data_IF_738690694878
#
_entry.id   IF_738690694878
#
_cell.length_a   1.000
_cell.length_b   1.000
_cell.length_c   1.000
_cell.angle_alpha   90.00
_cell.angle_beta   90.00
_cell.angle_gamma   90.00
#
_symmetry.space_group_name_H-M   'P 1'
#
loop_
_entity.id
_entity.type
_entity.pdbx_description
1 polymer ?
#
# COMPACT_ATOMS: atom_id res chain seq x y z
N UNK A 1 -15.06 -0.27 -16.75
CA UNK A 1 -14.65 1.33 -16.89
C UNK A 1 -12.96 1.02 -16.36
N UNK A 2 -12.51 2.24 -17.73
CA UNK A 2 -11.41 2.69 -17.15
C UNK A 2 -10.93 3.32 -15.71
N UNK A 3 -10.58 3.20 -14.96
CA UNK A 3 -10.56 4.12 -13.77
C UNK A 3 -9.13 5.29 -13.86
N UNK A 4 -9.59 6.82 -14.19
CA UNK A 4 -8.97 7.60 -14.33
C UNK A 4 -7.51 7.55 -13.91
N UNK A 5 -6.71 7.89 -14.30
CA UNK A 5 -4.97 7.68 -14.12
C UNK A 5 -4.09 9.15 -13.86
N UNK A 6 -3.45 9.72 -12.80
CA UNK A 6 -2.67 10.55 -13.19
C UNK A 6 -0.97 9.88 -14.05
N UNK A 7 -0.47 10.57 -14.48
CA UNK A 7 1.31 10.43 -15.06
C UNK A 7 1.90 11.07 -13.97
N UNK A 8 2.79 10.26 -13.17
CA UNK A 8 3.65 10.64 -12.32
C UNK A 8 4.88 10.27 -13.00
N UNK A 9 6.33 11.05 -12.48
CA UNK A 9 7.39 10.46 -12.65
C UNK A 9 8.35 11.01 -11.51
N UNK A 10 9.58 10.72 -11.19
CA UNK A 10 10.47 11.08 -9.99
C UNK A 10 11.21 12.72 -10.78
N UNK A 11 11.46 13.55 -9.56
CA UNK A 11 11.18 15.19 -10.48
C UNK A 11 13.00 14.70 -10.67
N UNK A 12 13.41 15.45 -12.13
CA UNK A 12 14.75 15.63 -11.93
C UNK A 12 15.73 15.64 -10.88
N UNK A 13 16.24 15.14 -10.67
CA UNK A 13 17.58 15.00 -9.50
C UNK A 13 17.30 14.22 -8.47
N UNK A 14 16.36 13.67 -8.27
CA UNK A 14 15.79 12.93 -6.55
C UNK A 14 16.28 11.56 -6.98
N UNK A 15 16.26 11.02 -8.08
CA UNK A 15 17.20 9.82 -8.43
C UNK A 15 17.68 9.50 -9.71
N UNK A 16 18.91 9.09 -9.27
CA UNK A 16 20.32 9.37 -10.02
C UNK A 16 19.98 8.34 -11.90
N UNK A 17 20.22 9.22 -13.00
CA UNK A 17 20.07 9.60 -13.80
C UNK A 17 18.94 8.24 -14.70
N UNK A 18 18.60 7.10 -14.40
CA UNK A 18 18.27 5.64 -14.54
C UNK A 18 16.65 5.32 -14.61
N UNK A 19 15.39 5.83 -13.92
CA UNK A 19 14.47 5.32 -13.91
C UNK A 19 13.81 6.68 -14.45
N UNK A 20 13.60 7.45 -15.44
CA UNK A 20 12.57 8.52 -16.20
C UNK A 20 11.29 7.53 -16.08
N UNK A 21 10.98 6.45 -15.61
CA UNK A 21 9.59 5.87 -15.63
C UNK A 21 8.18 6.46 -15.56
N UNK A 22 7.44 6.73 -16.58
CA UNK A 22 5.79 7.42 -15.97
C UNK A 22 5.28 6.61 -15.37
N UNK A 23 4.66 6.90 -13.96
CA UNK A 23 4.25 5.32 -13.41
C UNK A 23 2.52 5.61 -13.25
N UNK A 24 1.28 5.35 -13.62
CA UNK A 24 -0.02 5.74 -13.39
C UNK A 24 0.06 5.52 -12.06
N UNK A 25 -0.79 6.62 -11.58
CA UNK A 25 -1.65 6.43 -10.41
C UNK A 25 -2.50 6.50 -10.39
N UNK A 26 -4.27 5.66 -9.80
CA UNK A 26 -5.11 6.05 -9.65
C UNK A 26 -6.01 7.17 -9.41
N UNK A 27 -6.67 7.83 -9.97
CA UNK A 27 -6.79 9.29 -9.53
C UNK A 27 -7.80 8.82 -8.50
N UNK A 28 -6.78 9.57 -7.35
CA UNK A 28 -7.81 9.74 -6.00
C UNK A 28 -8.76 10.93 -5.37
N UNK A 29 -10.10 10.02 -5.31
CA UNK A 29 -11.38 11.33 -5.37
C UNK A 29 -11.44 11.83 -4.43
N UNK A 30 -10.17 12.53 -3.45
CA UNK A 30 -9.71 13.70 -2.72
C UNK A 30 -8.69 14.01 -3.03
N UNK A 31 -8.36 15.66 -2.91
CA UNK A 31 -6.65 16.09 -2.68
C UNK A 31 -5.83 14.84 -1.65
N UNK A 32 -5.10 13.78 -2.53
CA UNK A 32 -4.06 13.40 -1.50
C UNK A 32 -2.86 14.59 -1.04
N UNK A 33 -2.44 13.91 0.41
CA UNK A 33 -1.21 14.66 0.78
C UNK A 33 -0.17 13.73 0.77
N UNK A 34 1.37 13.52 1.16
CA UNK A 34 1.79 12.64 1.49
C UNK A 34 2.54 11.89 0.10
N UNK A 35 1.57 10.81 0.02
CA UNK A 35 2.18 9.87 -0.43
C UNK A 35 1.75 8.76 -1.79
N UNK A 36 1.77 8.31 -2.79
CA UNK A 36 0.64 8.02 -3.57
C UNK A 36 0.99 6.09 -4.27
N UNK A 37 0.09 5.42 -3.81
CA UNK A 37 0.62 4.39 -4.55
C UNK A 37 0.43 4.30 -6.23
N UNK A 38 1.26 3.68 -7.07
CA UNK A 38 0.80 3.63 -8.22
C UNK A 38 0.50 2.31 -8.59
N UNK A 39 0.18 2.00 -9.98
CA UNK A 39 -0.37 0.89 -10.25
C UNK A 39 0.37 -0.56 -10.19
N UNK A 40 1.88 -0.11 -10.41
CA UNK A 40 2.99 -1.30 -10.23
C UNK A 40 3.41 -1.81 -9.00
N UNK A 41 2.70 -0.92 -8.07
CA UNK A 41 3.03 -0.92 -6.54
C UNK A 41 4.12 -0.36 -5.84
N UNK A 42 4.74 0.49 -6.87
CA UNK A 42 5.78 1.79 -6.31
C UNK A 42 4.59 2.63 -5.69
N UNK A 43 5.56 3.11 -4.57
CA UNK A 43 4.87 3.96 -3.25
C UNK A 43 6.01 4.98 -3.80
N UNK A 44 5.18 6.14 -3.86
CA UNK A 44 5.66 7.44 -4.19
C UNK A 44 5.64 8.74 -3.31
N UNK A 45 6.53 9.38 -3.12
CA UNK A 45 6.07 10.54 -2.23
C UNK A 45 5.69 11.84 -2.94
N UNK A 46 5.22 12.66 -2.87
CA UNK A 46 4.49 13.44 -3.72
C UNK A 46 5.36 14.88 -4.21
N UNK A 47 6.10 14.81 -2.85
CA UNK A 47 7.18 15.60 -2.68
C UNK A 47 8.58 15.67 -3.87
N UNK A 48 8.51 14.40 -3.76
CA UNK A 48 9.81 13.62 -5.39
C UNK A 48 9.49 13.47 -6.70
N UNK A 49 8.06 13.61 -6.52
CA UNK A 49 7.35 13.39 -7.81
C UNK A 49 6.78 14.76 -8.41
N UNK A 50 6.89 14.72 -9.93
CA UNK A 50 5.73 15.88 -10.98
C UNK A 50 4.78 15.01 -11.63
N UNK A 51 3.71 15.64 -12.23
CA UNK A 51 2.80 15.18 -12.83
C UNK A 51 3.28 15.47 -14.52
N UNK A 52 3.01 14.23 -15.32
CA UNK A 52 3.52 14.52 -16.55
C UNK A 52 2.34 14.51 -17.41
N UNK A 53 2.37 15.03 -18.69
CA UNK A 53 1.43 15.01 -19.76
C UNK A 53 1.58 13.75 -20.63
N UNK A 54 0.44 13.50 -21.01
CA UNK A 54 0.60 11.86 -22.21
C UNK A 54 1.53 12.53 -23.13
N UNK A 55 2.45 11.24 -23.61
CA UNK A 55 3.57 11.18 -24.31
C UNK A 55 4.64 11.96 -23.80
N UNK A 56 5.42 12.06 -22.40
CA UNK A 56 6.43 12.76 -22.05
C UNK A 56 7.12 11.36 -20.83
N UNK A 57 7.75 10.92 -21.40
CA UNK A 57 8.65 10.00 -20.87
C UNK A 57 8.40 8.58 -21.20
N UNK A 58 9.29 6.99 -20.61
CA UNK A 58 8.88 6.20 -21.05
C UNK A 58 7.42 5.32 -19.91
N UNK A 59 6.37 4.95 -20.55
CA UNK A 59 5.92 4.30 -19.38
C UNK A 59 6.24 3.52 -18.37
N UNK A 60 5.95 3.37 -17.62
CA UNK A 60 6.17 1.78 -16.98
C UNK A 60 5.31 0.72 -17.45
N UNK A 61 5.81 -0.31 -17.69
CA UNK A 61 5.23 -1.36 -18.52
C UNK A 61 4.41 -2.16 -17.62
N UNK A 62 4.76 -2.43 -16.37
CA UNK A 62 3.90 -2.62 -15.50
C UNK A 62 2.81 -1.57 -15.33
N UNK A 63 2.83 -0.54 -15.43
CA UNK A 63 1.84 0.05 -14.51
C UNK A 63 0.62 -0.01 -15.76
N UNK A 64 0.67 0.00 -17.18
CA UNK A 64 0.40 0.40 -18.39
C UNK A 64 -0.40 -1.38 -18.64
N UNK A 65 0.24 -2.37 -17.96
CA UNK A 65 -0.54 -3.70 -17.94
C UNK A 65 -1.33 -3.93 -16.97
N UNK A 66 -1.18 -3.17 -15.72
CA UNK A 66 -2.46 -3.13 -14.92
C UNK A 66 -3.39 -2.11 -15.02
N UNK A 67 -3.18 -1.38 -15.55
CA UNK A 67 -4.26 -0.37 -16.18
C UNK A 67 -5.33 -1.13 -17.54
N UNK A 68 -4.38 -1.97 -18.11
CA UNK A 68 -5.42 -3.01 -19.06
C UNK A 68 -6.50 -3.74 -18.14
N UNK A 69 -5.52 -4.41 -17.71
CA UNK A 69 -6.15 -5.87 -16.80
C UNK A 69 -7.57 -5.46 -16.08
N UNK A 70 -6.88 -3.80 -15.76
CA UNK A 70 -8.06 -3.55 -14.44
C UNK A 70 -9.37 -2.80 -15.13
N UNK A 71 -9.28 -2.35 -16.67
CA UNK A 71 -9.96 -2.45 -17.67
C UNK A 71 -10.85 -3.55 -18.48
N UNK A 72 -10.66 -4.49 -18.13
CA UNK A 72 -10.93 -5.83 -18.83
C UNK A 72 -12.31 -6.34 -17.48
N UNK A 73 -13.50 -6.61 -18.84
CA UNK A 73 -14.56 -6.97 -17.73
C UNK A 73 -14.07 -8.02 -17.33
N UNK A 74 -14.59 -8.67 -15.94
CA UNK A 74 -14.78 -9.69 -14.55
C UNK A 74 -15.39 -10.96 -15.74
N UNK A 75 -14.92 -11.54 -16.62
CA UNK A 75 -15.41 -12.60 -17.03
C UNK A 75 -15.42 -13.99 -15.92
N UNK A 76 -16.69 -14.01 -15.27
CA UNK A 76 -16.62 -15.23 -14.57
C UNK A 76 -15.95 -16.51 -14.76
N UNK A 77 -14.97 -16.59 -13.63
CA UNK A 77 -14.56 -18.15 -14.74
C UNK A 77 -15.70 -19.38 -14.25
N UNK A 78 -15.47 -20.54 -15.21
CA UNK A 78 -16.45 -21.45 -15.50
C UNK A 78 -15.92 -22.27 -13.99
N UNK A 79 -17.09 -22.42 -12.84
CA UNK A 79 -17.00 -23.45 -11.47
C UNK A 79 -16.97 -24.64 -12.60
N UNK A 80 -15.80 -25.52 -12.48
CA UNK A 80 -15.24 -26.48 -13.12
C UNK A 80 -13.90 -27.23 -12.35
N UNK A 81 -13.97 -28.11 -11.29
CA UNK A 81 -13.30 -29.30 -11.47
C UNK A 81 -12.19 -28.84 -10.01
N UNK A 82 -11.63 -29.57 -9.11
CA UNK A 82 -10.43 -29.86 -8.46
C UNK A 82 -9.48 -30.65 -9.42
N UNK A 83 -8.48 -30.65 -9.41
CA UNK A 83 -6.95 -31.69 -9.27
C UNK A 83 -5.68 -30.31 -9.71
N UNK A 84 -4.96 -29.66 -9.21
CA UNK A 84 -3.42 -29.31 -9.39
C UNK A 84 -2.90 -29.34 -7.91
N UNK A 85 -2.24 -30.31 -7.83
CA UNK A 85 -0.81 -30.07 -7.02
C UNK A 85 -0.38 -29.23 -7.34
N UNK A 86 -0.06 -28.08 -6.88
CA UNK A 86 0.85 -27.23 -7.09
C UNK A 86 1.23 -26.33 -5.74
N UNK A 87 2.44 -26.38 -5.16
CA UNK A 87 2.62 -25.79 -3.60
C UNK A 87 2.81 -24.01 -4.07
N UNK A 88 2.24 -23.33 -4.85
CA UNK A 88 2.08 -21.89 -4.80
C UNK A 88 0.88 -20.94 -4.05
N UNK A 89 -0.42 -21.96 -4.18
CA UNK A 89 -1.57 -21.36 -3.93
C UNK A 89 -2.00 -20.80 -2.51
N UNK A 90 -1.02 -21.48 -1.70
CA UNK A 90 -1.37 -21.31 -0.06
C UNK A 90 -1.71 -19.55 0.20
N UNK A 91 -0.87 -18.85 -0.21
CA UNK A 91 -0.70 -17.75 0.57
C UNK A 91 -1.82 -16.43 0.07
N UNK A 92 -2.52 -16.60 -1.18
CA UNK A 92 -3.91 -15.65 -1.81
C UNK A 92 -5.26 -16.56 -0.48
N UNK A 93 -5.09 -17.56 -0.08
CA UNK A 93 -6.45 -18.13 0.36
C UNK A 93 -6.16 -17.16 1.97
N UNK A 94 -4.91 -17.34 3.26
CA UNK A 94 -4.83 -16.95 4.30
C UNK A 94 -5.43 -15.08 3.57
N UNK A 95 -5.41 -14.22 2.99
CA UNK A 95 -5.67 -13.44 2.98
C UNK A 95 -7.79 -13.21 2.63
N UNK A 96 -7.83 -13.81 1.66
CA UNK A 96 -9.68 -14.30 1.69
C UNK A 96 -9.42 -14.63 2.85
N UNK A 97 -9.14 -15.41 3.76
CA UNK A 97 -9.79 -15.89 5.21
C UNK A 97 -9.75 -14.65 6.43
N UNK A 98 -9.45 -13.52 6.32
CA UNK A 98 -9.53 -12.23 6.04
C UNK A 98 -10.74 -11.22 6.24
N UNK A 99 -11.18 -11.82 5.03
CA UNK A 99 -11.98 -11.04 4.17
C UNK A 99 -11.66 -9.55 3.83
N UNK A 100 -9.45 -9.35 3.69
CA UNK A 100 -9.21 -8.41 3.13
C UNK A 100 -9.74 -7.97 1.71
N UNK A 101 -9.47 -6.98 1.16
CA UNK A 101 -10.08 -6.82 -0.23
C UNK A 101 -8.88 -6.96 -1.44
N UNK A 102 -8.40 -7.74 -1.70
CA UNK A 102 -6.95 -8.56 -1.72
C UNK A 102 -7.60 -8.96 -3.22
N UNK A 103 -6.42 -8.78 -4.45
CA UNK A 103 -6.46 -8.89 -5.88
C UNK A 103 -5.03 -9.78 -5.95
N UNK A 104 -5.14 -10.93 -6.78
CA UNK A 104 -4.31 -11.41 -7.11
C UNK A 104 -4.21 -11.56 -8.79
N UNK A 105 -2.59 -10.90 -8.93
CA UNK A 105 -2.59 -11.09 -10.22
C UNK A 105 -1.25 -11.63 -10.93
N UNK A 106 -1.09 -12.93 -11.55
CA UNK A 106 0.17 -13.46 -11.61
C UNK A 106 0.61 -13.70 -9.90
N UNK A 107 1.72 -13.29 -9.81
CA UNK A 107 2.65 -13.47 -8.50
C UNK A 107 2.51 -12.31 -7.86
N UNK A 108 1.86 -12.04 -7.88
CA UNK A 108 1.21 -10.39 -7.17
C UNK A 108 0.03 -10.11 -6.46
N UNK A 109 0.09 -10.04 -4.76
CA UNK A 109 -1.27 -9.61 -4.36
C UNK A 109 -1.48 -8.36 -3.97
N UNK A 110 -2.21 -8.13 -4.37
CA UNK A 110 -2.47 -5.85 -4.14
C UNK A 110 -3.81 -6.06 -3.25
N UNK A 111 -3.48 -5.40 -2.50
CA UNK A 111 -4.44 -4.45 -1.73
C UNK A 111 -5.26 -3.58 -1.92
N UNK A 112 -6.38 -3.69 -2.35
CA UNK A 112 -7.01 -2.33 -2.22
C UNK A 112 -7.09 -1.34 -1.15
N UNK A 113 -6.97 0.01 -1.11
CA UNK A 113 -6.82 1.13 0.15
C UNK A 113 -8.26 1.61 -0.47
N UNK A 114 -9.03 1.36 -0.17
CA UNK A 114 -10.79 2.02 0.01
C UNK A 114 -11.03 2.12 0.93
N UNK A 115 -12.67 2.63 0.94
CA UNK A 115 -13.33 2.75 2.49
C UNK A 115 -12.83 2.25 3.48
N UNK A 116 -12.70 0.90 3.39
CA UNK A 116 -12.68 0.34 4.72
C UNK A 116 -10.74 -0.12 5.27
N UNK A 117 -10.11 0.19 4.00
CA UNK A 117 -8.84 -0.52 4.48
C UNK A 117 -7.98 0.86 4.36
N UNK A 118 -7.00 1.53 5.33
CA UNK A 118 -5.88 2.15 4.62
C UNK A 118 -4.67 1.71 4.88
N UNK A 119 -3.48 2.09 4.56
CA UNK A 119 -1.96 1.85 5.29
C UNK A 119 -1.33 3.51 5.40
N UNK A 120 -1.01 3.41 6.49
CA UNK A 120 0.29 4.27 6.85
C UNK A 120 1.52 4.03 7.00
N UNK A 121 2.36 5.03 6.26
CA UNK A 121 3.46 4.78 6.15
C UNK A 121 4.13 5.71 7.06
N UNK A 122 5.06 5.05 8.24
CA UNK A 122 5.51 5.86 9.42
C UNK A 122 6.74 5.84 9.38
N UNK A 123 7.73 6.61 9.56
CA UNK A 123 9.29 6.69 9.85
C UNK A 123 9.62 5.37 10.85
N UNK A 124 10.66 4.59 10.46
CA UNK A 124 11.20 3.50 10.77
C UNK A 124 11.16 3.63 12.53
N UNK A 125 12.16 5.16 13.18
CA UNK A 125 12.06 5.04 14.30
C UNK A 125 10.90 5.61 15.39
N UNK A 126 9.98 6.06 14.68
CA UNK A 126 8.33 6.41 15.24
C UNK A 126 7.71 5.11 15.17
N UNK A 127 7.54 4.63 14.20
CA UNK A 127 6.96 3.26 13.98
C UNK A 127 7.01 2.16 15.14
N UNK A 128 8.31 1.57 15.52
CA UNK A 128 8.70 1.06 16.70
C UNK A 128 8.04 1.72 17.74
N UNK A 129 8.12 2.47 18.14
CA UNK A 129 7.50 3.30 19.52
C UNK A 129 5.93 3.10 19.72
N UNK A 130 5.34 3.46 18.35
CA UNK A 130 3.91 3.01 18.38
C UNK A 130 3.53 1.60 18.29
N UNK A 131 4.54 0.91 17.68
CA UNK A 131 4.04 -0.78 17.80
C UNK A 131 4.25 -1.14 19.32
N UNK A 132 5.27 -0.57 20.32
CA UNK A 132 5.15 -1.09 21.45
C UNK A 132 4.59 -0.28 21.87
N UNK A 133 3.61 0.66 22.03
CA UNK A 133 2.30 1.77 22.65
C UNK A 133 0.98 0.56 22.24
N UNK A 134 0.79 0.25 20.96
CA UNK A 134 -0.39 -0.93 20.48
C UNK A 134 -0.20 -2.21 20.74
N UNK A 135 0.68 -3.04 21.26
CA UNK A 135 0.90 -3.77 21.87
C UNK A 135 0.39 -3.65 23.52
N UNK A 136 1.14 -2.85 23.88
CA UNK A 136 0.47 -2.80 25.43
C UNK A 136 -1.19 -2.47 25.46
N UNK A 137 -1.68 -1.82 24.51
CA UNK A 137 -3.06 -1.81 24.63
C UNK A 137 -3.87 -3.44 23.97
N UNK A 138 -3.27 -3.95 23.63
CA UNK A 138 -3.75 -5.43 23.05
C UNK A 138 -4.60 -5.10 21.53
N UNK A 139 -3.42 -4.07 20.84
CA UNK A 139 -4.13 -3.59 19.46
C UNK A 139 -2.48 -3.85 18.88
N UNK A 140 -2.71 -5.15 17.88
CA UNK A 140 -1.84 -5.93 17.20
C UNK A 140 -2.03 -5.48 15.55
N UNK A 141 -1.37 -4.42 15.14
CA UNK A 141 -1.52 -4.20 13.70
C UNK A 141 -0.18 -4.86 12.84
N UNK A 142 -0.64 -5.51 11.73
CA UNK A 142 -0.14 -5.64 10.31
C UNK A 142 0.97 -4.82 10.11
N UNK A 143 2.07 -4.84 9.80
CA UNK A 143 3.02 -4.16 9.68
C UNK A 143 4.07 -4.55 8.37
N UNK A 144 4.53 -3.87 7.33
CA UNK A 144 4.94 -4.38 6.16
C UNK A 144 6.24 -3.44 5.92
N UNK A 145 7.51 -4.31 6.09
CA UNK A 145 8.87 -3.39 5.24
C UNK A 145 8.06 -3.32 3.38
N UNK A 146 8.46 -2.23 3.32
CA UNK A 146 8.15 -2.24 1.29
C UNK A 146 9.22 -1.39 1.25
N UNK A 147 10.25 -2.21 -0.34
CA UNK A 147 11.60 -1.68 -0.75
C UNK A 147 11.33 -0.51 -1.38
N UNK A 148 10.52 0.22 -2.06
CA UNK A 148 9.72 1.09 -2.32
C UNK A 148 10.36 2.22 -1.43
N UNK A 149 10.26 2.32 0.07
CA UNK A 149 10.07 3.02 1.11
C UNK A 149 10.92 2.63 2.11
N UNK A 150 12.30 2.48 1.89
CA UNK A 150 12.79 1.60 2.76
C UNK A 150 13.31 2.20 4.26
N UNK A 151 12.90 4.05 4.29
CA UNK A 151 12.95 4.07 5.76
C UNK A 151 11.44 4.07 6.46
N UNK A 152 10.66 3.78 6.00
CA UNK A 152 9.14 3.65 6.64
C UNK A 152 8.63 2.44 6.64
N UNK A 153 7.92 2.22 7.63
CA UNK A 153 7.03 1.26 7.69
C UNK A 153 6.14 1.18 7.15
N UNK A 154 5.08 0.40 6.57
CA UNK A 154 3.43 0.52 6.41
C UNK A 154 2.77 -0.18 7.48
N UNK A 155 2.31 0.23 8.22
CA UNK A 155 1.13 -0.04 9.27
C UNK A 155 -0.34 -0.08 8.48
N UNK A 156 -0.95 -1.50 8.25
CA UNK A 156 -2.17 -1.86 7.89
C UNK A 156 -3.25 -1.24 8.83
N UNK A 157 -4.57 -0.74 8.46
CA UNK A 157 -5.40 -0.34 9.53
C UNK A 157 -6.69 -0.35 8.46
N UNK A 158 -7.67 -1.05 9.21
CA UNK A 158 -9.37 -0.67 9.03
C UNK A 158 -9.65 0.47 9.66
N UNK A 159 -11.20 0.44 9.07
CA UNK A 159 -12.34 1.07 9.63
C UNK A 159 -11.95 2.73 9.81
N UNK A 160 -11.99 2.77 8.20
CA UNK A 160 -11.21 4.37 7.71
C UNK A 160 -11.99 5.81 8.34
N UNK A 161 -11.56 6.38 8.90
CA UNK A 161 -12.40 7.69 8.94
C UNK A 161 -13.11 8.39 7.80
N UNK A 162 -14.04 8.99 7.61
CA UNK A 162 -14.20 9.80 6.68
C UNK A 162 -13.82 10.78 6.51
N UNK A 163 -13.13 11.49 7.30
CA UNK A 163 -12.37 12.46 7.24
C UNK A 163 -10.81 12.45 7.44
N UNK A 164 -10.40 12.93 6.66
CA UNK A 164 -8.22 12.77 6.75
C UNK A 164 -7.90 13.24 8.27
N UNK A 165 -7.52 12.15 8.95
CA UNK A 165 -6.38 12.83 9.83
C UNK A 165 -5.77 13.74 9.80
N UNK A 166 -5.39 14.43 11.08
CA UNK A 166 -3.80 15.63 10.43
C UNK A 166 -3.01 14.46 11.32
N UNK A 167 -2.07 14.27 10.03
CA UNK A 167 -1.10 13.52 10.48
C UNK A 167 0.30 14.26 10.93
N UNK A 168 1.16 13.87 11.23
CA UNK A 168 2.74 14.90 11.82
C UNK A 168 3.61 14.72 10.51
N UNK A 169 4.21 15.67 10.46
CA UNK A 169 5.14 15.19 9.58
C UNK A 169 5.76 14.12 9.23
N UNK A 170 6.47 13.62 7.90
CA UNK A 170 7.05 12.57 7.86
C UNK A 170 6.10 11.11 8.01
N UNK A 171 4.68 11.13 8.37
CA UNK A 171 3.99 10.48 8.45
C UNK A 171 2.59 10.38 7.39
N UNK A 172 2.13 9.84 6.44
CA UNK A 172 1.69 9.42 5.39
C UNK A 172 0.56 8.51 5.39
N UNK A 173 -0.87 8.97 4.57
CA UNK A 173 -1.72 7.89 4.76
C UNK A 173 -1.08 7.63 2.94
N UNK A 174 -1.23 6.53 2.92
CA UNK A 174 -0.93 5.84 0.95
C UNK A 174 -2.38 5.50 0.72
N UNK A 175 -2.89 5.72 -0.68
CA UNK A 175 -3.96 5.72 -1.44
C UNK A 175 -3.55 4.37 -2.54
N UNK A 176 -4.68 3.99 -3.09
CA UNK A 176 -4.33 3.41 -4.10
C UNK A 176 -4.49 1.77 -3.67
N UNK A 177 -3.84 1.23 -4.36
CA UNK A 177 -3.14 -0.20 -4.33
C UNK A 177 -1.20 -0.31 -3.73
N UNK A 178 -1.75 -1.48 -2.54
CA UNK A 178 -0.45 -1.67 -1.99
C UNK A 178 -0.11 -3.40 -2.35
N UNK A 179 1.06 -3.46 -2.52
CA UNK A 179 1.41 -5.37 -3.15
C UNK A 179 1.73 -5.54 -1.60
N UNK A 180 1.56 -6.96 -1.04
CA UNK A 180 1.70 -7.91 0.09
C UNK A 180 2.45 -8.86 -0.47
N UNK A 181 3.05 -9.42 0.62
CA UNK A 181 3.65 -10.47 0.67
C UNK A 181 3.02 -11.68 0.24
N UNK A 182 3.82 -12.88 -0.35
CA UNK A 182 5.22 -12.56 -0.92
C UNK A 182 5.63 -12.07 -2.20
N UNK A 183 4.94 -10.79 -2.56
CA UNK A 183 5.16 -10.26 -3.84
C UNK A 183 6.82 -9.55 -3.84
N UNK A 184 7.25 -10.00 -4.98
CA UNK A 184 8.77 -9.71 -5.63
C UNK A 184 8.13 -8.38 -6.37
N UNK A 185 9.54 -7.46 -5.59
CA UNK A 185 9.21 -6.22 -6.97
C UNK A 185 10.87 -5.92 -7.33
N UNK A 186 10.77 -5.13 -8.39
CA UNK A 186 12.46 -4.77 -8.75
C UNK A 186 13.01 -4.45 -8.33
N UNK A 187 13.07 -4.06 -6.74
CA UNK A 187 13.84 -3.27 -5.83
C UNK A 187 14.15 -4.02 -4.47
N UNK A 188 13.42 -5.82 -4.55
CA UNK A 188 13.33 -6.43 -3.38
C UNK A 188 11.81 -7.24 -3.23
N UNK A 189 12.04 -7.81 -2.22
CA UNK A 189 11.04 -8.75 -1.54
C UNK A 189 9.96 -7.53 -0.65
N UNK A 190 8.49 -8.00 -0.88
CA UNK A 190 8.08 -7.19 0.29
C UNK A 190 7.88 -8.06 1.47
N UNK A 191 8.19 -7.98 2.78
CA UNK A 191 8.25 -8.84 4.00
C UNK A 191 7.56 -7.91 5.02
N UNK A 192 6.75 -8.98 5.53
CA UNK A 192 6.02 -8.69 6.91
C UNK A 192 7.07 -8.41 8.27
N UNK A 193 7.15 -7.17 8.71
CA UNK A 193 7.80 -7.12 9.59
C UNK A 193 6.71 -7.38 11.38
N UNK A 194 5.64 -7.19 11.03
CA UNK A 194 4.52 -8.12 11.89
C UNK A 194 3.70 -8.21 11.29
N UNK A 195 2.96 -9.92 11.13
CA UNK A 195 2.24 -10.68 9.82
C UNK A 195 1.11 -10.39 10.82
N UNK A 196 -0.15 -10.23 10.34
CA UNK A 196 -1.33 -10.41 10.68
C UNK A 196 -1.76 -11.66 11.74
N UNK A 197 -2.04 -11.35 12.65
CA UNK A 197 -2.86 -12.40 13.47
C UNK A 197 -3.65 -13.26 12.73
N UNK A 198 -3.58 -14.54 12.71
CA UNK A 198 -4.80 -15.34 11.86
C UNK A 198 -6.28 -15.07 12.84
N UNK A 199 -6.30 -14.59 13.91
CA UNK A 199 -7.76 -14.45 14.47
C UNK A 199 -7.87 -13.17 13.86
N UNK A 200 -6.98 -12.34 13.83
CA UNK A 200 -7.48 -10.92 13.71
C UNK A 200 -8.29 -10.62 12.52
N UNK A 201 -9.42 -11.12 12.52
CA UNK A 201 -10.62 -10.61 10.83
C UNK A 201 -10.54 -9.42 10.64
N UNK A 202 -9.95 -8.55 11.94
CA UNK A 202 -9.99 -6.86 11.69
C UNK A 202 -8.48 -6.45 11.81
N UNK A 203 -8.11 -5.38 10.66
CA UNK A 203 -7.17 -4.47 10.67
C UNK A 203 -7.52 -3.50 12.19
N UNK A 204 -6.05 -3.48 12.64
CA UNK A 204 -6.03 -2.32 13.82
C UNK A 204 -7.02 -1.11 13.17
N UNK A 205 -8.05 -0.12 14.03
CA UNK A 205 -8.15 1.07 13.68
C UNK A 205 -7.71 2.06 13.31
N UNK A 206 -7.80 3.01 12.53
CA UNK A 206 -7.02 4.02 11.85
C UNK A 206 -6.86 5.06 12.83
N UNK A 207 -8.02 5.06 13.82
CA UNK A 207 -8.06 5.89 15.06
C UNK A 207 -7.11 5.56 16.35
N UNK A 208 -6.49 4.32 16.42
CA UNK A 208 -6.13 3.82 17.10
C UNK A 208 -4.25 4.29 17.06
N UNK A 209 -4.21 3.26 15.71
CA UNK A 209 -2.78 3.97 15.38
C UNK A 209 -2.36 5.86 15.25
N UNK A 210 -3.31 6.44 15.29
CA UNK A 210 -3.00 7.76 15.53
C UNK A 210 -3.01 8.49 17.07
N UNK A 211 -4.08 7.95 17.81
CA UNK A 211 -3.67 8.01 19.18
C UNK A 211 -2.82 7.39 19.86
N UNK A 212 -1.98 6.31 19.29
CA UNK A 212 -0.79 5.84 19.82
C UNK A 212 0.55 6.79 19.58
N UNK A 213 0.00 7.30 18.29
CA UNK A 213 1.36 8.26 17.87
C UNK A 213 1.14 9.67 18.36
N UNK A 214 -0.05 10.04 18.89
CA UNK A 214 -0.70 11.52 19.47
C UNK A 214 0.07 11.40 20.82
N UNK A 215 0.17 10.24 21.49
CA UNK A 215 0.56 9.98 22.82
C UNK A 215 2.18 9.99 22.57
N UNK A 216 2.97 9.87 21.65
CA UNK A 216 4.16 9.29 22.11
C UNK A 216 4.81 11.01 21.43
N UNK A 217 3.88 11.41 20.42
CA UNK A 217 4.94 12.56 20.33
C UNK A 217 4.42 13.67 21.81
N UNK A 218 2.85 13.91 22.11
CA UNK A 218 2.99 14.40 23.10
C UNK A 218 3.55 14.59 24.97
N UNK A 219 4.21 13.08 24.39
CA UNK A 219 4.88 12.91 26.20
C UNK A 219 6.36 13.14 25.13
N UNK A 220 6.43 13.92 24.62
CA UNK A 220 8.40 14.41 23.78
C UNK A 220 8.22 15.91 23.50
N UNK A 221 7.72 16.28 24.20
CA UNK A 221 7.51 17.81 24.87
C UNK A 221 7.13 18.09 26.79
N UNK A 222 7.01 16.67 27.32
CA UNK A 222 7.36 16.96 28.73
C UNK A 222 8.63 17.25 28.87
#
# INVERSE_FOLDING_TARGET
MVLPVMLVRYRPGNTGQITRAVHLVPMPDRHVAGTVGTLCGAVLSLEDIETVNSGQGMPCTMCILNQVTAAAPTLVPPVGSPDSDDTGLINGVAYQAWAWPVTQHHDQIRLRLDCDVSAIAIPIPLSTEILQLLTARHCDPAVLAHPYTPQHHLILTGERLPAPLPWPPGVHQITGTLLLPPTMTPRGPITWIRSPHQDSLHLSREIDVFGALRAILGDSHR
#
